data_IF_353946786030
#
_entry.id   IF_353946786030
#
_cell.length_a   1.000
_cell.length_b   1.000
_cell.length_c   1.000
_cell.angle_alpha   90.00
_cell.angle_beta   90.00
_cell.angle_gamma   90.00
#
_symmetry.space_group_name_H-M   'P 1'
#
loop_
_entity.id
_entity.type
_entity.pdbx_description
1 polymer ?
#
# COMPACT_ATOMS: atom_id res chain seq x y z
N UNK A 1 22.57 -68.53 -20.69
CA UNK A 1 23.86 -68.16 -19.75
C UNK A 1 24.41 -68.05 -20.93
N UNK A 2 25.07 -67.07 -21.57
CA UNK A 2 26.36 -66.33 -22.71
C UNK A 2 26.62 -65.62 -22.14
N UNK A 3 28.39 -65.36 -21.32
CA UNK A 3 28.53 -64.20 -20.61
C UNK A 3 29.44 -62.88 -21.88
N UNK A 4 28.53 -62.65 -22.18
CA UNK A 4 28.91 -61.40 -22.87
C UNK A 4 29.72 -60.36 -21.96
N UNK A 5 31.14 -60.32 -21.69
CA UNK A 5 31.84 -59.72 -20.74
C UNK A 5 32.90 -58.72 -21.97
N UNK A 6 32.42 -57.55 -21.35
CA UNK A 6 33.30 -56.22 -21.82
C UNK A 6 34.22 -56.17 -23.22
N UNK A 7 35.09 -57.75 -23.21
CA UNK A 7 36.27 -57.37 -23.91
C UNK A 7 35.68 -57.40 -25.51
N UNK A 8 34.48 -58.20 -25.74
CA UNK A 8 33.52 -57.76 -27.06
C UNK A 8 33.43 -56.38 -27.43
N UNK A 9 33.18 -55.39 -26.85
CA UNK A 9 33.21 -54.12 -27.26
C UNK A 9 34.49 -53.74 -27.41
N UNK A 10 35.44 -54.33 -26.83
CA UNK A 10 36.86 -53.68 -27.30
C UNK A 10 37.23 -53.87 -28.26
N UNK A 11 36.54 -55.30 -29.09
CA UNK A 11 37.13 -55.77 -30.42
C UNK A 11 36.43 -54.88 -31.28
N UNK A 12 35.39 -53.56 -31.00
CA UNK A 12 34.23 -53.11 -31.92
C UNK A 12 35.88 -51.98 -32.61
N UNK A 13 35.69 -52.40 -34.02
CA UNK A 13 36.45 -50.58 -34.60
C UNK A 13 36.10 -49.28 -34.15
N UNK A 14 35.20 -49.34 -33.71
CA UNK A 14 34.65 -48.15 -33.50
C UNK A 14 34.42 -47.91 -31.47
N UNK A 15 36.02 -48.19 -30.81
CA UNK A 15 36.38 -48.13 -29.42
C UNK A 15 36.81 -47.17 -29.42
N UNK A 16 36.54 -46.44 -28.55
CA UNK A 16 36.98 -44.74 -28.42
C UNK A 16 38.61 -44.86 -27.94
N UNK A 17 39.28 -45.77 -27.59
CA UNK A 17 40.46 -45.51 -27.43
C UNK A 17 41.51 -46.22 -28.50
N UNK A 18 40.50 -46.19 -29.87
CA UNK A 18 41.56 -46.67 -31.56
C UNK A 18 41.41 -45.80 -32.12
N UNK A 19 40.93 -44.98 -31.42
CA UNK A 19 40.30 -43.15 -32.41
C UNK A 19 41.46 -42.37 -32.17
N UNK A 20 42.43 -42.62 -30.65
CA UNK A 20 43.49 -41.21 -30.29
C UNK A 20 44.20 -41.31 -31.19
N UNK A 21 44.37 -40.46 -32.76
CA UNK A 21 45.33 -40.31 -33.48
C UNK A 21 45.34 -38.18 -33.04
N UNK A 22 46.12 -37.63 -33.38
CA UNK A 22 46.83 -36.50 -33.44
C UNK A 22 45.44 -35.65 -33.90
N UNK A 23 44.95 -34.04 -32.79
CA UNK A 23 44.18 -33.21 -33.37
C UNK A 23 43.69 -33.11 -34.50
N UNK A 24 44.72 -32.62 -35.52
CA UNK A 24 44.19 -32.54 -37.04
C UNK A 24 44.31 -33.61 -37.84
N UNK A 25 43.93 -35.25 -37.44
CA UNK A 25 43.23 -36.21 -38.21
C UNK A 25 42.08 -36.91 -37.45
N UNK A 26 41.37 -36.30 -36.74
CA UNK A 26 40.40 -36.84 -36.37
C UNK A 26 38.74 -36.44 -37.10
N UNK A 27 38.63 -35.89 -37.96
CA UNK A 27 37.47 -35.66 -38.85
C UNK A 27 37.45 -35.99 -40.47
N UNK A 28 38.61 -36.78 -40.54
CA UNK A 28 38.61 -37.59 -42.06
C UNK A 28 37.74 -38.85 -41.95
N UNK A 29 36.82 -38.64 -42.01
CA UNK A 29 36.14 -40.25 -42.70
C UNK A 29 37.12 -41.40 -42.75
N UNK A 30 36.75 -42.51 -42.37
CA UNK A 30 37.65 -43.31 -42.96
C UNK A 30 37.59 -43.45 -44.33
N UNK A 31 38.46 -43.62 -45.07
CA UNK A 31 38.37 -42.91 -46.33
C UNK A 31 37.68 -44.73 -47.27
N UNK A 32 37.51 -45.30 -46.51
CA UNK A 32 36.57 -46.54 -46.57
C UNK A 32 35.40 -46.66 -46.23
N UNK A 33 34.49 -45.80 -45.56
CA UNK A 33 33.53 -45.89 -45.23
C UNK A 33 32.14 -45.91 -45.95
N UNK A 34 30.78 -46.66 -46.53
CA UNK A 34 29.72 -46.28 -47.34
C UNK A 34 29.13 -44.80 -47.49
N UNK A 35 28.83 -44.36 -47.95
CA UNK A 35 28.28 -43.25 -47.76
C UNK A 35 26.83 -42.52 -46.47
N UNK A 36 26.09 -43.93 -46.82
CA UNK A 36 25.52 -43.98 -45.69
C UNK A 36 25.87 -44.08 -43.91
N UNK A 37 26.61 -44.91 -43.60
CA UNK A 37 27.79 -44.84 -42.46
C UNK A 37 28.66 -43.96 -41.69
N UNK A 38 28.68 -43.14 -43.33
CA UNK A 38 29.57 -41.69 -42.99
C UNK A 38 28.41 -40.37 -42.14
N UNK A 39 26.85 -40.66 -42.64
CA UNK A 39 26.09 -39.76 -42.22
C UNK A 39 25.38 -40.37 -40.41
N UNK A 40 25.57 -41.38 -40.28
CA UNK A 40 25.43 -41.87 -39.13
C UNK A 40 26.48 -41.85 -38.18
N UNK A 41 27.97 -42.06 -38.61
CA UNK A 41 29.00 -41.25 -37.80
C UNK A 41 28.60 -40.19 -37.11
N UNK A 42 28.39 -39.36 -38.11
CA UNK A 42 28.13 -37.96 -37.88
C UNK A 42 27.57 -37.67 -37.16
N UNK A 43 25.68 -38.58 -37.18
CA UNK A 43 24.97 -37.88 -36.36
C UNK A 43 24.72 -38.46 -35.06
N UNK A 44 25.56 -39.88 -34.49
CA UNK A 44 25.94 -40.31 -33.49
C UNK A 44 26.91 -39.23 -32.93
N UNK A 45 27.66 -38.59 -33.25
CA UNK A 45 28.55 -37.38 -32.27
C UNK A 45 27.55 -35.85 -32.58
N UNK A 46 26.37 -35.70 -33.36
CA UNK A 46 26.15 -34.77 -33.23
C UNK A 46 25.18 -35.24 -32.14
N UNK A 47 24.52 -35.95 -31.24
CA UNK A 47 23.14 -36.19 -30.23
C UNK A 47 24.02 -36.14 -29.24
N UNK A 48 25.27 -36.50 -28.89
CA UNK A 48 25.76 -36.68 -27.27
C UNK A 48 26.47 -35.31 -26.86
N UNK A 49 26.87 -34.34 -27.06
CA UNK A 49 27.81 -33.49 -26.19
C UNK A 49 26.96 -32.22 -26.47
N UNK A 50 26.27 -31.52 -26.95
CA UNK A 50 25.99 -30.10 -26.97
C UNK A 50 24.57 -29.71 -26.86
N UNK A 51 23.62 -30.83 -26.68
CA UNK A 51 21.82 -30.61 -26.43
C UNK A 51 22.08 -31.20 -25.11
N UNK A 52 22.54 -31.94 -24.52
CA UNK A 52 22.64 -32.37 -23.13
C UNK A 52 22.85 -31.20 -21.99
N UNK A 53 23.89 -30.45 -22.14
CA UNK A 53 24.15 -29.05 -21.24
C UNK A 53 23.28 -27.72 -21.05
N UNK A 54 22.79 -27.48 -22.85
CA UNK A 54 21.82 -26.90 -23.11
C UNK A 54 20.39 -26.86 -21.97
N UNK A 55 20.34 -28.42 -21.87
CA UNK A 55 18.58 -28.91 -21.46
C UNK A 55 18.85 -28.47 -19.95
N UNK A 56 20.03 -28.50 -18.89
CA UNK A 56 20.31 -27.71 -17.77
C UNK A 56 20.89 -26.03 -17.70
N UNK A 57 20.89 -25.74 -18.23
CA UNK A 57 20.74 -24.24 -18.53
C UNK A 57 20.08 -23.57 -18.10
N UNK A 58 19.58 -22.67 -17.22
CA UNK A 58 18.42 -22.07 -16.96
C UNK A 58 17.90 -20.91 -17.77
N UNK A 59 19.29 -20.35 -18.65
CA UNK A 59 19.58 -19.06 -19.44
C UNK A 59 18.71 -19.89 -20.89
N UNK A 60 18.93 -20.95 -21.32
CA UNK A 60 18.74 -21.65 -22.56
C UNK A 60 17.50 -22.18 -22.37
N UNK A 61 17.18 -23.02 -21.52
CA UNK A 61 15.79 -23.85 -21.26
C UNK A 61 14.70 -23.50 -22.14
N UNK A 62 14.45 -21.83 -22.02
CA UNK A 62 13.34 -21.47 -22.94
C UNK A 62 13.09 -19.84 -23.12
N UNK A 63 13.75 -19.81 -23.75
CA UNK A 63 13.72 -18.21 -24.54
C UNK A 63 12.90 -17.58 -25.17
N UNK A 64 11.74 -18.61 -25.25
CA UNK A 64 9.91 -17.84 -25.51
C UNK A 64 9.12 -17.61 -24.13
N UNK A 65 9.92 -18.11 -22.80
CA UNK A 65 9.05 -17.90 -21.11
C UNK A 65 9.46 -16.52 -21.00
N UNK A 66 10.45 -15.94 -22.08
CA UNK A 66 11.14 -14.54 -20.88
C UNK A 66 11.74 -15.02 -19.40
N UNK A 67 12.99 -15.23 -18.95
CA UNK A 67 13.27 -15.42 -17.51
C UNK A 67 12.97 -13.83 -17.00
N UNK A 68 12.15 -14.15 -16.53
CA UNK A 68 11.80 -12.77 -15.35
C UNK A 68 12.04 -13.41 -14.27
N UNK A 69 13.22 -12.93 -13.54
CA UNK A 69 14.22 -13.04 -12.08
C UNK A 69 12.54 -12.42 -11.18
N UNK A 70 12.46 -13.21 -10.27
CA UNK A 70 11.36 -12.54 -9.11
C UNK A 70 12.05 -11.39 -8.46
N UNK A 71 11.20 -9.68 -8.82
CA UNK A 71 12.41 -8.57 -8.84
C UNK A 71 12.26 -8.58 -7.21
N UNK A 72 13.47 -8.22 -6.61
CA UNK A 72 13.57 -7.76 -5.64
C UNK A 72 13.41 -6.13 -5.16
N UNK A 73 13.72 -5.69 -6.36
CA UNK A 73 13.38 -4.05 -6.16
C UNK A 73 11.89 -3.50 -6.18
N UNK A 74 10.67 -4.71 -6.41
CA UNK A 74 9.60 -4.42 -5.83
C UNK A 74 9.11 -4.37 -5.07
N UNK A 75 9.46 -5.16 -3.69
CA UNK A 75 9.45 -6.04 -2.94
C UNK A 75 9.86 -4.56 -1.68
N UNK A 76 11.41 -4.42 -2.10
CA UNK A 76 12.21 -3.40 -1.56
C UNK A 76 11.02 -1.71 -1.79
N UNK A 77 10.78 -1.57 -2.76
CA UNK A 77 9.92 -0.54 -2.70
C UNK A 77 8.53 -0.34 -2.02
N UNK A 78 7.65 -1.46 -2.14
CA UNK A 78 7.07 -1.47 -0.63
C UNK A 78 6.85 -1.75 0.44
N UNK A 79 8.47 -2.43 0.79
CA UNK A 79 8.42 -1.94 2.46
C UNK A 79 8.87 -0.31 2.60
N UNK A 80 9.42 0.43 1.58
CA UNK A 80 9.48 1.90 1.91
C UNK A 80 8.55 2.51 1.94
N UNK A 81 7.58 2.03 0.99
CA UNK A 81 6.09 2.59 0.53
C UNK A 81 5.12 2.41 2.17
N UNK A 82 5.60 1.25 2.54
CA UNK A 82 4.53 0.40 3.77
C UNK A 82 5.12 1.93 5.11
N UNK A 83 6.23 1.48 5.29
CA UNK A 83 7.06 2.25 6.25
C UNK A 83 6.82 3.59 6.17
N UNK A 84 6.37 4.70 5.01
CA UNK A 84 6.46 5.88 4.78
C UNK A 84 5.42 6.08 5.40
N UNK A 85 3.99 5.09 4.89
CA UNK A 85 2.81 5.35 5.45
C UNK A 85 2.14 5.25 7.04
N UNK A 86 3.00 4.09 7.32
CA UNK A 86 2.92 3.13 8.32
C UNK A 86 3.46 4.91 10.11
N UNK A 87 4.60 4.94 9.74
CA UNK A 87 5.37 6.09 9.96
C UNK A 87 4.43 7.80 9.77
N UNK A 88 3.88 7.79 8.84
CA UNK A 88 3.21 8.92 8.58
C UNK A 88 4.17 10.20 8.16
N UNK A 89 5.12 9.88 7.85
CA UNK A 89 6.53 10.65 7.54
C UNK A 89 6.15 12.04 6.02
N UNK A 90 6.03 13.63 6.36
CA UNK A 90 5.90 13.85 6.24
C UNK A 90 6.94 14.52 4.78
N UNK A 91 6.20 15.01 3.27
CA UNK A 91 7.29 14.86 2.48
C UNK A 91 8.46 15.57 2.17
N UNK A 92 8.50 16.55 3.23
CA UNK A 92 9.60 17.94 3.94
C UNK A 92 10.62 16.88 4.31
N UNK A 93 10.59 15.80 4.87
CA UNK A 93 11.15 15.12 5.94
C UNK A 93 12.53 14.38 5.48
N UNK A 94 13.65 15.29 5.92
CA UNK A 94 14.98 14.66 5.35
C UNK A 94 15.11 13.08 5.03
N UNK A 95 14.49 11.96 5.60
CA UNK A 95 14.19 11.05 5.12
C UNK A 95 13.02 10.58 4.07
N UNK A 96 12.08 11.15 4.61
CA UNK A 96 11.28 10.69 3.22
C UNK A 96 11.79 11.00 1.51
N UNK A 97 12.76 12.18 1.66
CA UNK A 97 13.63 12.73 0.85
C UNK A 97 15.03 11.39 0.37
N UNK A 98 15.04 11.08 1.26
CA UNK A 98 16.14 10.18 0.96
C UNK A 98 15.72 8.58 0.55
N UNK A 99 14.78 8.37 0.91
CA UNK A 99 13.69 7.03 0.60
C UNK A 99 13.22 7.31 -0.68
N UNK A 100 12.67 8.12 -1.25
CA UNK A 100 12.45 8.61 -2.56
C UNK A 100 13.35 8.24 -3.39
N UNK A 101 14.60 8.91 -2.98
CA UNK A 101 15.80 8.84 -3.93
C UNK A 101 16.04 7.35 -4.30
N UNK A 102 16.19 6.61 -3.28
CA UNK A 102 16.09 5.41 -2.97
C UNK A 102 15.12 4.26 -3.95
N UNK A 103 13.85 4.58 -3.68
CA UNK A 103 12.38 4.19 -4.43
C UNK A 103 12.87 4.16 -6.10
N UNK A 104 13.72 5.87 -6.24
CA UNK A 104 14.53 6.09 -8.04
C UNK A 104 15.06 5.58 -8.49
N UNK A 105 15.78 5.19 -7.32
CA UNK A 105 17.28 4.21 -7.94
C UNK A 105 16.75 2.49 -8.21
N UNK A 106 15.99 2.36 -7.49
CA UNK A 106 15.58 0.75 -7.81
C UNK A 106 14.47 0.77 -8.93
N UNK A 107 13.63 1.98 -9.58
CA UNK A 107 13.11 2.29 -10.87
C UNK A 107 13.63 2.19 -11.65
N UNK A 108 14.94 2.74 -11.61
CA UNK A 108 15.49 3.27 -12.75
C UNK A 108 17.16 1.73 -12.79
N UNK A 109 16.99 1.19 -11.78
CA UNK A 109 18.00 0.18 -11.87
C UNK A 109 17.46 -1.21 -12.41
N UNK A 110 15.51 -1.40 -11.98
CA UNK A 110 15.15 -1.94 -12.63
C UNK A 110 14.72 -2.03 -14.22
N UNK A 111 14.34 -1.33 -14.97
CA UNK A 111 14.48 -0.72 -15.56
C UNK A 111 15.95 -1.23 -16.84
N UNK A 112 16.96 -0.44 -16.34
CA UNK A 112 18.50 -0.87 -16.74
C UNK A 112 18.84 -2.48 -17.21
N UNK A 113 18.39 -3.06 -16.00
CA UNK A 113 19.02 -4.56 -16.09
C UNK A 113 17.96 -5.37 -17.12
N UNK A 114 16.78 -4.87 -16.88
CA UNK A 114 15.54 -5.34 -18.07
C UNK A 114 16.24 -5.19 -19.53
N UNK A 115 16.53 -4.08 -20.11
CA UNK A 115 16.93 -3.92 -21.22
C UNK A 115 17.79 -4.62 -21.34
N UNK A 116 19.19 -4.79 -20.68
CA UNK A 116 20.11 -5.27 -20.53
C UNK A 116 20.19 -7.16 -20.77
N UNK A 117 19.08 -7.47 -19.72
CA UNK A 117 18.51 -8.86 -19.88
C UNK A 117 18.18 -9.22 -21.42
N UNK A 118 17.23 -8.34 -21.74
CA UNK A 118 16.66 -8.14 -23.65
C UNK A 118 17.60 -8.28 -24.72
N UNK A 119 18.22 -7.86 -23.89
CA UNK A 119 19.61 -7.82 -24.91
C UNK A 119 20.26 -8.63 -25.11
N UNK A 120 21.05 -9.38 -24.15
CA UNK A 120 21.07 -10.99 -24.34
C UNK A 120 20.68 -11.75 -24.60
N UNK A 121 19.30 -12.11 -24.32
CA UNK A 121 18.41 -12.86 -24.81
C UNK A 121 18.15 -12.49 -25.99
N UNK A 122 17.76 -11.89 -26.67
CA UNK A 122 17.95 -11.43 -28.17
C UNK A 122 19.36 -11.99 -29.10
N UNK A 123 20.22 -11.81 -28.41
CA UNK A 123 21.70 -12.42 -29.21
C UNK A 123 21.73 -13.83 -29.16
N UNK A 124 21.24 -14.41 -27.61
CA UNK A 124 21.05 -15.61 -27.58
C UNK A 124 20.07 -16.57 -28.57
N UNK A 125 18.93 -15.76 -28.92
CA UNK A 125 17.88 -16.32 -30.20
C UNK A 125 18.33 -16.19 -31.23
N UNK A 126 19.51 -14.77 -31.69
CA UNK A 126 19.86 -15.18 -33.33
C UNK A 126 21.13 -15.96 -33.27
N UNK A 127 21.85 -16.31 -31.92
CA UNK A 127 22.50 -17.48 -32.37
C UNK A 127 22.13 -18.96 -32.58
N UNK A 128 21.23 -19.14 -31.37
CA UNK A 128 20.08 -20.37 -31.45
C UNK A 128 19.64 -20.21 -32.90
N UNK A 129 18.59 -19.27 -33.37
CA UNK A 129 18.80 -19.18 -34.63
C UNK A 129 19.38 -19.70 -36.22
N UNK A 130 21.03 -19.30 -35.80
CA UNK A 130 22.17 -19.65 -36.62
C UNK A 130 22.51 -21.34 -36.55
N UNK A 131 22.41 -21.71 -35.41
CA UNK A 131 22.71 -22.73 -35.06
C UNK A 131 22.03 -23.88 -35.62
N UNK A 132 20.23 -23.55 -35.69
CA UNK A 132 19.37 -24.59 -36.51
C UNK A 132 19.74 -24.27 -38.06
N UNK A 133 19.76 -23.14 -38.20
CA UNK A 133 20.48 -23.15 -39.85
C UNK A 133 21.52 -23.45 -40.12
N UNK A 134 22.91 -23.51 -39.35
CA UNK A 134 23.78 -24.93 -39.53
C UNK A 134 23.63 -26.18 -39.61
N UNK A 135 22.23 -26.52 -38.76
CA UNK A 135 21.84 -28.09 -38.95
C UNK A 135 20.75 -28.40 -39.96
N UNK A 136 20.08 -27.19 -40.68
CA UNK A 136 19.09 -27.25 -41.53
C UNK A 136 19.54 -27.22 -42.63
N UNK A 137 21.21 -27.24 -43.16
CA UNK A 137 21.48 -27.03 -44.23
C UNK A 137 22.04 -28.44 -44.80
N UNK A 138 21.37 -29.20 -45.54
CA UNK A 138 21.39 -30.01 -46.38
C UNK A 138 23.02 -30.01 -47.34
N UNK A 139 23.57 -31.08 -47.41
CA UNK A 139 24.90 -31.44 -48.09
C UNK A 139 25.04 -31.36 -49.24
N UNK A 140 25.43 -30.30 -49.74
CA UNK A 140 24.91 -29.70 -51.22
C UNK A 140 26.99 -30.40 -52.19
N UNK A 141 27.00 -30.82 -53.10
CA UNK A 141 27.73 -31.64 -53.88
C UNK A 141 28.77 -30.24 -54.00
N UNK A 142 28.92 -29.32 -54.55
CA UNK A 142 29.44 -28.13 -54.97
C UNK A 142 29.75 -27.42 -53.65
N UNK A 143 29.54 -27.78 -52.61
CA UNK A 143 30.56 -26.87 -51.01
C UNK A 143 30.60 -28.00 -50.43
N UNK A 144 31.89 -28.80 -50.79
CA UNK A 144 32.70 -29.71 -49.95
C UNK A 144 33.34 -29.27 -48.61
N UNK A 145 31.83 -28.74 -48.02
CA UNK A 145 32.09 -28.69 -45.82
C UNK A 145 32.41 -30.15 -45.35
N UNK A 146 34.38 -29.98 -45.08
CA UNK A 146 33.95 -31.14 -44.40
C UNK A 146 33.47 -31.09 -43.13
N UNK A 147 33.24 -32.44 -42.92
CA UNK A 147 32.61 -32.53 -41.15
C UNK A 147 33.35 -31.77 -40.06
N UNK A 148 34.18 -31.44 -40.22
CA UNK A 148 35.19 -30.42 -38.91
C UNK A 148 35.02 -28.98 -39.18
N UNK A 149 34.56 -28.88 -40.57
CA UNK A 149 34.08 -27.34 -40.99
C UNK A 149 32.44 -26.61 -39.89
N UNK A 150 31.51 -27.67 -40.61
CA UNK A 150 30.43 -27.78 -39.33
C UNK A 150 30.58 -27.58 -37.68
N UNK A 151 31.39 -28.77 -37.44
CA UNK A 151 31.54 -28.44 -36.12
C UNK A 151 32.24 -27.41 -35.10
N UNK A 152 33.19 -26.48 -36.66
CA UNK A 152 33.67 -25.15 -35.95
C UNK A 152 33.04 -24.25 -36.09
N UNK A 153 31.99 -24.43 -36.78
CA UNK A 153 30.15 -23.27 -36.89
C UNK A 153 29.52 -23.84 -35.78
N UNK A 154 29.10 -25.05 -35.51
CA UNK A 154 28.65 -24.79 -34.66
C UNK A 154 29.50 -24.74 -32.85
N UNK A 155 30.79 -24.93 -32.64
CA UNK A 155 31.49 -24.49 -31.70
C UNK A 155 31.73 -22.84 -31.24
N UNK A 156 31.70 -22.69 -32.79
CA UNK A 156 31.65 -20.94 -32.44
C UNK A 156 30.37 -20.38 -31.95
N UNK A 157 29.49 -21.11 -32.51
CA UNK A 157 28.06 -20.65 -32.00
C UNK A 157 27.47 -20.89 -30.61
N UNK A 158 28.08 -22.71 -30.03
CA UNK A 158 27.81 -22.55 -28.57
C UNK A 158 28.58 -21.74 -27.41
N UNK A 159 29.84 -21.76 -28.27
CA UNK A 159 30.77 -20.43 -27.36
C UNK A 159 30.17 -19.06 -27.03
N UNK A 160 29.87 -18.61 -27.96
CA UNK A 160 28.79 -17.02 -28.17
C UNK A 160 27.57 -17.75 -26.97
N UNK A 161 26.89 -18.86 -27.17
CA UNK A 161 25.61 -18.85 -26.22
C UNK A 161 26.09 -18.55 -24.76
N UNK A 162 27.15 -19.68 -24.44
CA UNK A 162 27.95 -19.68 -23.50
C UNK A 162 28.45 -18.33 -22.99
N UNK A 163 29.12 -17.58 -23.44
CA UNK A 163 29.38 -16.09 -23.25
C UNK A 163 28.22 -14.95 -23.17
N UNK A 164 27.09 -15.50 -23.78
CA UNK A 164 25.78 -14.90 -23.57
C UNK A 164 25.05 -14.88 -21.71
N UNK A 165 25.37 -16.44 -21.64
CA UNK A 165 24.86 -16.84 -20.66
C UNK A 165 25.93 -16.28 -18.97
N UNK A 166 27.45 -16.79 -19.48
CA UNK A 166 27.85 -15.82 -18.24
C UNK A 166 27.59 -14.52 -18.23
N UNK A 167 27.22 -13.73 -19.27
CA UNK A 167 27.32 -11.73 -19.28
C UNK A 167 25.88 -11.85 -18.30
N UNK A 168 24.71 -12.69 -18.35
CA UNK A 168 23.57 -12.58 -17.45
C UNK A 168 23.25 -12.78 -16.54
N UNK A 169 24.15 -14.13 -15.95
CA UNK A 169 24.44 -14.44 -15.11
C UNK A 169 25.59 -13.37 -13.42
N UNK A 170 26.57 -12.61 -14.58
CA UNK A 170 27.04 -11.52 -14.16
C UNK A 170 25.99 -10.07 -13.81
N UNK A 171 25.29 -9.68 -14.81
CA UNK A 171 24.25 -9.00 -14.56
C UNK A 171 22.98 -9.02 -13.54
N UNK A 172 23.03 -10.11 -13.08
CA UNK A 172 21.82 -10.67 -11.95
C UNK A 172 22.39 -10.70 -10.70
N UNK A 173 23.89 -11.13 -10.59
CA UNK A 173 24.85 -11.13 -9.65
C UNK A 173 24.81 -9.63 -9.10
N UNK A 174 25.08 -8.42 -10.07
CA UNK A 174 25.13 -7.35 -9.49
C UNK A 174 23.92 -6.66 -9.25
N UNK A 175 22.86 -6.39 -10.46
CA UNK A 175 21.37 -6.73 -9.40
C UNK A 175 21.16 -6.70 -8.52
N UNK A 176 21.54 -8.36 -7.72
CA UNK A 176 20.89 -8.77 -6.73
C UNK A 176 21.85 -7.74 -5.52
N UNK A 177 23.42 -7.69 -5.62
CA UNK A 177 24.24 -7.01 -5.16
C UNK A 177 24.16 -5.44 -4.70
N UNK A 178 23.48 -4.87 -5.97
CA UNK A 178 23.44 -3.12 -5.68
C UNK A 178 21.55 -3.32 -5.38
N UNK A 179 20.69 -4.20 -5.55
CA UNK A 179 19.31 -4.06 -4.56
C UNK A 179 19.63 -4.46 -2.65
N UNK A 180 20.37 -5.33 -2.48
CA UNK A 180 21.08 -5.50 -1.45
C UNK A 180 21.58 -4.45 -0.76
N UNK A 181 22.59 -3.66 -1.14
CA UNK A 181 23.28 -2.58 -1.13
C UNK A 181 22.48 -1.46 -0.55
N UNK A 182 20.89 -1.04 -1.27
CA UNK A 182 19.83 -0.21 -1.30
C UNK A 182 19.24 -0.50 -0.36
N UNK A 183 18.77 -1.94 0.11
CA UNK A 183 18.31 -2.58 1.20
C UNK A 183 18.54 -1.56 2.82
N UNK A 184 20.44 -2.15 2.99
CA UNK A 184 20.66 -2.28 3.61
C UNK A 184 20.54 -0.38 4.30
N UNK A 185 20.86 0.63 3.17
CA UNK A 185 20.44 1.99 3.42
C UNK A 185 19.14 2.85 3.81
N UNK A 186 18.05 1.72 3.32
CA UNK A 186 16.78 1.96 3.58
C UNK A 186 16.48 1.75 4.96
N UNK A 187 17.37 0.54 6.01
CA UNK A 187 17.17 0.12 6.77
C UNK A 187 18.01 1.09 8.20
N UNK A 188 18.83 1.53 7.23
CA UNK A 188 19.81 2.76 8.04
C UNK A 188 18.97 4.02 7.94
N UNK A 189 18.51 3.82 7.03
CA UNK A 189 17.38 5.62 6.93
C UNK A 189 16.28 5.23 8.09
N UNK A 190 16.02 3.97 8.47
CA UNK A 190 14.48 3.41 9.08
C UNK A 190 14.26 3.38 10.24
N UNK A 191 15.93 2.55 10.72
CA UNK A 191 16.47 2.73 12.34
C UNK A 191 16.89 4.26 12.99
N UNK A 192 17.27 4.88 12.02
CA UNK A 192 17.71 6.46 12.15
C UNK A 192 16.09 6.85 12.89
N UNK A 193 15.27 6.99 12.21
CA UNK A 193 14.24 7.81 12.20
C UNK A 193 13.84 7.02 13.61
N UNK A 194 13.41 5.78 13.64
CA UNK A 194 12.57 5.63 15.20
C UNK A 194 13.55 5.56 15.91
N UNK A 195 14.68 5.97 15.96
CA UNK A 195 15.84 6.15 17.44
C UNK A 195 15.63 7.81 17.54
N UNK A 196 15.24 8.57 16.64
CA UNK A 196 14.83 10.23 16.73
C UNK A 196 13.59 10.25 16.83
N UNK A 197 12.56 9.56 16.37
CA UNK A 197 11.40 9.87 17.08
C UNK A 197 11.12 9.36 18.43
N UNK A 198 11.84 8.32 19.21
CA UNK A 198 11.74 7.50 20.43
C UNK A 198 12.34 8.81 21.10
N UNK A 199 13.62 9.73 20.89
CA UNK A 199 14.02 10.17 21.64
C UNK A 199 13.18 11.32 21.83
N UNK A 200 12.63 11.78 20.85
CA UNK A 200 11.50 12.92 20.76
C UNK A 200 10.48 12.77 21.51
N UNK A 201 10.07 11.62 21.39
CA UNK A 201 8.93 11.10 22.22
C UNK A 201 9.00 11.43 24.01
N UNK A 202 10.26 10.94 24.41
CA UNK A 202 10.93 10.84 25.99
C UNK A 202 11.30 12.33 26.22
N UNK A 203 11.47 13.02 25.51
CA UNK A 203 11.81 14.87 25.66
C UNK A 203 10.63 15.52 25.57
N UNK A 204 9.68 15.20 24.93
CA UNK A 204 7.92 15.63 25.09
C UNK A 204 7.37 15.39 26.30
N UNK A 205 7.17 13.87 26.59
CA UNK A 205 7.40 13.49 28.13
C UNK A 205 7.58 13.86 29.06
N UNK A 206 9.12 14.27 29.54
CA UNK A 206 9.98 14.74 30.58
C UNK A 206 8.95 16.32 30.48
N UNK A 207 9.06 17.06 29.45
CA UNK A 207 8.59 17.85 29.33
C UNK A 207 7.32 18.61 30.05
N UNK A 208 6.61 17.65 29.16
CA UNK A 208 5.20 17.51 29.83
C UNK A 208 5.19 17.57 31.93
N UNK A 209 5.85 16.53 31.78
CA UNK A 209 5.86 16.14 33.77
C UNK A 209 6.44 16.79 34.30
N UNK A 210 7.69 17.88 33.81
CA UNK A 210 8.02 18.96 34.37
C UNK A 210 6.82 20.29 34.56
N UNK A 211 6.13 20.30 33.30
CA UNK A 211 4.98 21.30 32.98
C UNK A 211 3.72 21.02 34.22
N UNK A 212 3.43 19.79 34.24
CA UNK A 212 2.58 19.20 35.04
C UNK A 212 3.41 19.42 36.87
N UNK A 213 4.22 19.26 36.90
CA UNK A 213 5.20 19.36 37.96
C UNK A 213 5.22 20.42 38.15
N UNK A 214 5.17 21.59 37.87
CA UNK A 214 5.40 23.64 37.79
C UNK A 214 4.23 23.85 38.03
N UNK A 215 2.91 23.19 37.84
CA UNK A 215 2.01 23.23 37.86
C UNK A 215 0.70 23.05 39.22
N UNK A 216 1.38 21.72 39.40
CA UNK A 216 1.12 21.55 40.90
C UNK A 216 1.83 21.87 41.84
N UNK A 217 3.04 22.27 41.90
CA UNK A 217 3.40 23.13 42.53
C UNK A 217 3.07 24.42 42.97
N UNK A 218 2.67 25.20 42.11
CA UNK A 218 1.81 26.65 42.42
C UNK A 218 0.46 26.50 42.62
N UNK A 219 -0.35 25.54 42.66
CA UNK A 219 -1.52 24.85 42.95
C UNK A 219 -0.82 25.07 44.95
N UNK A 220 -0.29 23.83 45.18
CA UNK A 220 0.34 23.76 46.33
C UNK A 220 0.74 25.00 46.99
N UNK A 221 1.36 26.24 46.37
CA UNK A 221 1.78 27.22 47.21
C UNK A 221 0.58 28.45 47.13
N UNK A 222 -0.41 27.89 46.55
CA UNK A 222 -1.46 28.88 46.75
C UNK A 222 -2.40 28.14 47.98
N UNK A 223 -2.66 27.19 48.08
CA UNK A 223 -3.44 26.53 48.84
C UNK A 223 -2.69 26.91 50.43
N UNK A 224 -1.30 26.56 49.81
CA UNK A 224 -0.65 27.12 51.88
C UNK A 224 -0.75 28.76 51.95
N UNK A 225 -0.98 29.47 51.02
CA UNK A 225 -0.97 31.06 51.15
C UNK A 225 -2.85 31.40 51.65
N UNK A 226 -3.53 30.67 51.04
CA UNK A 226 -4.68 30.36 51.44
C UNK A 226 -5.02 30.42 53.13
N UNK A 227 -4.74 29.10 53.47
CA UNK A 227 -4.49 28.27 54.85
C UNK A 227 -3.77 29.40 55.65
N UNK A 228 -2.50 29.96 55.33
CA UNK A 228 -2.17 30.89 56.24
C UNK A 228 -3.04 32.11 56.27
N UNK A 229 -3.75 32.86 55.28
CA UNK A 229 -4.75 33.27 55.51
C UNK A 229 -6.15 33.24 56.28
N UNK A 230 -6.34 32.47 56.34
CA UNK A 230 -7.13 31.46 57.42
C UNK A 230 -6.80 31.14 58.71
N UNK A 231 -5.79 31.28 58.93
CA UNK A 231 -5.16 30.81 59.97
C UNK A 231 -5.18 32.05 61.08
N UNK A 232 -4.89 33.33 59.68
CA UNK A 232 -4.85 34.68 60.76
C UNK A 232 -6.63 35.67 61.19
N UNK A 233 -7.09 35.34 60.23
CA UNK A 233 -8.82 35.26 60.19
C UNK A 233 -9.11 34.63 61.69
N UNK A 234 -9.06 33.35 61.74
CA UNK A 234 -9.28 32.68 62.79
C UNK A 234 -8.82 33.06 63.95
N UNK A 235 -7.48 33.51 64.23
CA UNK A 235 -6.88 33.74 65.04
C UNK A 235 -7.77 35.20 65.46
N UNK A 236 -7.54 36.39 64.68
CA UNK A 236 -8.72 37.34 65.12
C UNK A 236 -9.56 37.06 65.33
N UNK A 237 -10.24 36.41 64.97
CA UNK A 237 -11.75 35.85 65.13
C UNK A 237 -11.80 35.55 67.00
N UNK A 238 -10.86 34.97 67.13
CA UNK A 238 -10.57 34.51 68.67
C UNK A 238 -10.55 35.23 69.71
N UNK A 239 -9.46 36.32 69.69
CA UNK A 239 -9.74 37.16 70.14
C UNK A 239 -10.58 38.27 70.02
N UNK A 240 -11.53 38.50 68.99
CA UNK A 240 -12.64 38.97 69.13
C UNK A 240 -13.74 38.37 70.24
N UNK A 241 -13.96 37.05 70.00
CA UNK A 241 -14.19 36.15 70.64
C UNK A 241 -14.51 36.51 72.59
N UNK A 242 -13.33 36.09 72.84
CA UNK A 242 -12.54 36.16 74.16
C UNK A 242 -12.59 37.97 74.73
N UNK A 243 -12.73 38.93 73.89
CA UNK A 243 -12.90 40.05 74.22
C UNK A 243 -14.95 40.24 74.42
N UNK A 244 -15.34 39.47 73.81
CA UNK A 244 -16.85 39.64 73.98
C UNK A 244 -17.04 38.92 75.27
N UNK A 245 -16.54 37.81 75.38
CA UNK A 245 -16.76 36.79 76.76
C UNK A 245 -16.57 38.23 77.75
N UNK A 246 -15.68 38.64 78.17
CA UNK A 246 -15.07 39.46 79.58
C UNK A 246 -16.07 40.57 79.15
N UNK A 247 -16.94 40.94 78.05
CA UNK A 247 -17.79 41.95 77.73
C UNK A 247 -18.90 41.32 78.30
N UNK A 248 -18.89 40.29 78.17
CA UNK A 248 -20.87 39.57 78.53
C UNK A 248 -20.64 39.26 80.52
N UNK A 249 -19.57 38.99 80.47
CA UNK A 249 -19.21 39.04 82.14
C UNK A 249 -19.81 40.32 83.19
N UNK A 250 -19.06 41.12 82.44
CA UNK A 250 -19.14 42.78 83.05
C UNK A 250 -20.82 42.84 82.61
N UNK A 251 -21.47 42.85 81.91
CA UNK A 251 -22.60 43.30 81.73
C UNK A 251 -23.57 42.14 82.85
N UNK A 252 -23.09 40.81 82.73
CA UNK A 252 -24.23 39.98 83.36
C UNK A 252 -23.76 40.35 85.31
N UNK A 253 -22.62 40.27 85.30
CA UNK A 253 -22.20 40.93 87.26
C UNK A 253 -23.37 42.43 87.12
N UNK A 254 -22.90 43.36 86.28
CA UNK A 254 -23.78 44.80 85.90
C UNK A 254 -25.20 44.20 86.14
N UNK A 255 -25.46 43.85 85.47
CA UNK A 255 -26.98 43.17 85.82
C UNK A 255 -27.57 42.41 87.00
N UNK A 256 -26.82 41.51 87.46
CA UNK A 256 -26.84 41.20 88.88
C UNK A 256 -27.32 41.96 89.75
N UNK A 257 -25.91 43.34 89.88
CA UNK A 257 -26.42 43.87 91.00
C UNK A 257 -27.32 44.62 90.63
N UNK A 258 -27.57 45.36 89.34
CA UNK A 258 -29.15 46.56 89.14
C UNK A 258 -29.87 45.33 89.71
N UNK A 259 -30.42 44.12 89.10
CA UNK A 259 -31.43 43.11 89.65
C UNK A 259 -31.14 42.91 91.34
N UNK A 260 -30.36 42.77 92.15
CA UNK A 260 -30.03 42.77 92.98
C UNK A 260 -31.42 44.15 93.85
N UNK A 261 -30.63 45.36 93.48
CA UNK A 261 -30.94 46.34 93.69
C UNK A 261 -32.35 47.06 93.38
N UNK A 262 -32.90 46.44 91.78
CA UNK A 262 -34.53 46.39 91.95
C UNK A 262 -34.90 45.58 92.93
N UNK A 263 -34.69 44.35 93.49
CA UNK A 263 -35.61 43.43 93.85
C UNK A 263 -35.74 43.52 95.24
N UNK A 264 -34.55 44.33 95.99
CA UNK A 264 -34.22 44.82 97.56
C UNK A 264 -35.29 45.84 97.12
N UNK A 265 -35.77 46.92 96.76
CA UNK A 265 -36.20 48.77 96.56
C UNK A 265 -37.77 48.30 96.36
N UNK A 266 -37.74 47.81 95.29
CA UNK A 266 -39.63 47.69 94.90
C UNK A 266 -40.03 46.28 94.15
N UNK A 267 -39.96 45.17 95.09
CA UNK A 267 -40.83 43.86 95.25
C UNK A 267 -42.05 44.10 94.58
N UNK A 268 -43.26 45.07 94.69
CA UNK A 268 -44.39 44.73 94.30
C UNK A 268 -45.00 45.24 93.08
N UNK A 269 -43.67 46.68 92.87
CA UNK A 269 -44.09 47.43 91.32
C UNK A 269 -43.34 46.48 90.26
N UNK A 270 -42.37 45.90 90.51
CA UNK A 270 -41.59 45.07 89.74
C UNK A 270 -42.46 43.77 88.87
N UNK A 271 -43.42 43.21 89.92
CA UNK A 271 -44.45 42.04 89.19
C UNK A 271 -44.83 42.12 88.32
N UNK A 272 -45.52 43.76 88.29
CA UNK A 272 -46.36 44.28 87.08
C UNK A 272 -45.52 44.69 85.78
N UNK A 273 -44.21 45.09 85.91
CA UNK A 273 -43.46 45.59 84.63
C UNK A 273 -43.34 44.02 84.26
N UNK A 274 -42.15 43.20 85.08
CA UNK A 274 -41.89 41.90 84.29
C UNK A 274 -42.80 40.98 83.94
N UNK A 275 -44.38 41.23 84.04
CA UNK A 275 -45.36 40.54 83.20
C UNK A 275 -45.53 41.55 81.74
N UNK A 276 -45.31 42.64 82.19
CA UNK A 276 -45.49 43.61 80.93
C UNK A 276 -44.33 42.88 79.75
N UNK A 277 -42.77 42.83 80.10
CA UNK A 277 -41.90 42.73 79.72
C UNK A 277 -41.87 41.34 78.58
N UNK A 278 -42.31 40.19 79.83
CA UNK A 278 -42.62 39.44 79.29
C UNK A 278 -44.06 38.96 77.97
N UNK A 279 -45.04 39.63 77.99
CA UNK A 279 -45.73 39.89 77.03
C UNK A 279 -45.14 40.56 75.77
N UNK A 280 -44.04 41.57 76.19
CA UNK A 280 -43.31 42.34 74.76
C UNK A 280 -42.03 41.43 73.94
N UNK A 281 -41.99 40.72 75.24
CA UNK A 281 -40.63 39.48 74.28
C UNK A 281 -41.53 38.59 73.65
N UNK A 282 -42.41 37.98 74.33
CA UNK A 282 -43.35 37.05 73.77
C UNK A 282 -43.93 37.62 72.37
N UNK A 283 -44.58 38.89 72.05
CA UNK A 283 -44.66 39.59 70.97
C UNK A 283 -43.15 39.68 70.14
N UNK A 284 -42.21 39.98 70.63
CA UNK A 284 -40.63 39.86 70.16
C UNK A 284 -40.57 38.72 69.49
N UNK A 285 -40.66 37.20 69.98
CA UNK A 285 -40.84 36.11 69.53
C UNK A 285 -41.44 35.85 68.73
N UNK A 286 -42.86 36.18 68.59
CA UNK A 286 -43.58 35.48 67.41
C UNK A 286 -43.28 36.74 65.86
N UNK A 287 -42.83 37.78 66.35
CA UNK A 287 -42.23 38.93 65.31
C UNK A 287 -40.52 38.05 64.85
N UNK A 288 -39.86 37.39 65.31
CA UNK A 288 -38.96 36.97 65.06
C UNK A 288 -38.86 35.53 64.26
N UNK A 289 -40.15 34.94 65.07
CA UNK A 289 -40.68 33.44 64.17
C UNK A 289 -41.51 34.24 62.86
N UNK A 290 -41.90 34.95 62.64
CA UNK A 290 -42.40 35.18 61.39
C UNK A 290 -41.51 35.63 60.50
N UNK A 291 -40.47 36.57 60.83
CA UNK A 291 -39.30 36.78 60.29
C UNK A 291 -38.65 36.04 59.66
N UNK A 292 -38.05 34.81 60.39
CA UNK A 292 -37.80 33.15 60.24
C UNK A 292 -38.16 33.03 59.11
N UNK A 293 -39.36 32.69 59.31
CA UNK A 293 -40.91 32.22 58.14
C UNK A 293 -40.44 32.67 57.07
N UNK A 294 -40.60 34.18 56.91
CA UNK A 294 -40.94 34.93 55.75
C UNK A 294 -39.47 34.58 54.79
N UNK A 295 -38.33 34.31 55.78
CA UNK A 295 -37.14 34.27 55.35
C UNK A 295 -36.90 32.94 54.70
N UNK A 296 -37.14 31.80 55.38
CA UNK A 296 -37.00 30.15 55.13
C UNK A 296 -38.36 30.10 52.95
N UNK A 297 -39.14 30.95 53.72
CA UNK A 297 -40.04 30.93 52.38
C UNK A 297 -39.62 32.05 50.93
N UNK A 298 -38.71 32.87 51.69
CA UNK A 298 -38.00 33.83 50.36
C UNK A 298 -36.78 32.90 50.13
N UNK A 299 -36.25 31.88 50.79
CA UNK A 299 -35.26 31.44 50.59
C UNK A 299 -35.58 29.82 49.42
N UNK A 300 -36.73 29.35 49.93
CA UNK A 300 -37.58 28.44 49.43
C UNK A 300 -37.66 28.87 47.34
N UNK A 301 -38.66 29.99 47.62
CA UNK A 301 -38.43 30.74 45.98
C UNK A 301 -37.42 30.48 45.74
N UNK A 302 -36.13 31.15 46.28
CA UNK A 302 -35.20 31.70 44.98
C UNK A 302 -34.51 30.53 44.65
N UNK A 303 -34.96 29.37 45.80
CA UNK A 303 -34.10 27.79 45.36
C UNK A 303 -34.73 27.21 44.08
N UNK A 304 -36.65 27.61 44.27
CA UNK A 304 -37.35 27.07 42.72
C UNK A 304 -36.54 27.81 41.67
N UNK A 305 -36.60 29.10 41.52
CA UNK A 305 -36.37 29.96 40.38
C UNK A 305 -35.03 29.46 40.31
N UNK A 306 -34.24 29.37 40.82
CA UNK A 306 -32.88 28.67 40.50
C UNK A 306 -32.99 27.20 39.52
N UNK A 307 -33.29 26.05 40.63
CA UNK A 307 -33.99 25.51 39.72
C UNK A 307 -34.80 25.18 38.35
N UNK A 308 -35.70 26.46 38.19
CA UNK A 308 -36.44 26.44 37.26
C UNK A 308 -35.33 27.07 35.87
N UNK A 309 -34.12 27.89 36.54
CA UNK A 309 -33.06 28.37 35.34
C UNK A 309 -32.47 27.71 35.28
N UNK A 310 -32.08 26.56 36.09
CA UNK A 310 -30.99 25.08 35.52
C UNK A 310 -32.23 24.35 34.58
N UNK A 311 -32.96 23.78 34.31
CA UNK A 311 -33.80 23.58 33.95
C UNK A 311 -34.36 23.96 32.46
N UNK A 312 -34.16 25.28 32.21
CA UNK A 312 -34.55 25.89 31.09
C UNK A 312 -33.54 25.94 30.55
N UNK A 313 -31.92 25.98 30.72
CA UNK A 313 -30.75 26.16 30.18
C UNK A 313 -30.57 24.76 30.09
N UNK A 314 -30.70 23.65 30.46
CA UNK A 314 -30.97 22.28 30.01
C UNK A 314 -31.54 21.89 28.79
N UNK A 315 -33.19 22.39 28.73
CA UNK A 315 -33.75 22.49 27.76
C UNK A 315 -33.04 23.29 26.18
N UNK A 316 -32.50 24.51 26.38
CA UNK A 316 -32.36 25.22 25.77
C UNK A 316 -30.58 24.79 25.12
N UNK A 317 -30.01 23.88 25.75
CA UNK A 317 -29.06 22.92 25.18
C UNK A 317 -29.41 21.87 24.34
N UNK A 318 -30.53 20.83 24.72
CA UNK A 318 -31.23 20.16 24.25
C UNK A 318 -31.64 20.15 22.94
N UNK A 319 -32.34 21.25 22.66
CA UNK A 319 -33.00 21.89 21.36
C UNK A 319 -31.89 22.31 20.57
N UNK A 320 -30.52 22.93 21.21
CA UNK A 320 -29.93 22.99 20.03
C UNK A 320 -28.89 21.92 19.68
N UNK A 321 -28.78 20.80 20.53
CA UNK A 321 -27.59 19.34 20.14
C UNK A 321 -29.18 19.03 18.77
N UNK A 322 -30.20 18.73 19.56
CA UNK A 322 -31.17 18.45 18.53
C UNK A 322 -31.18 18.99 17.32
N UNK A 323 -30.95 20.50 16.82
CA UNK A 323 -30.70 21.19 16.15
C UNK A 323 -29.52 20.88 15.27
N UNK A 324 -28.19 20.54 15.74
CA UNK A 324 -27.04 19.99 15.42
C UNK A 324 -27.27 18.54 14.70
N UNK A 325 -27.53 17.91 15.63
CA UNK A 325 -28.27 16.14 14.59
C UNK A 325 -28.99 16.53 13.56
N UNK A 326 -30.28 17.72 13.53
CA UNK A 326 -30.78 17.59 12.15
C UNK A 326 -30.05 18.12 10.90
N UNK A 327 -28.82 18.90 11.24
CA UNK A 327 -27.81 19.26 10.01
C UNK A 327 -26.94 18.41 9.86
N UNK A 328 -26.80 17.47 10.68
CA UNK A 328 -25.85 16.47 10.25
C UNK A 328 -26.59 15.28 9.42
N UNK A 329 -27.97 15.27 9.65
CA UNK A 329 -28.79 14.13 9.23
C UNK A 329 -29.30 14.68 7.76
N UNK A 330 -28.77 16.01 7.84
CA UNK A 330 -29.40 16.45 6.17
C UNK A 330 -28.02 16.60 5.44
N UNK A 331 -26.96 16.79 5.86
CA UNK A 331 -25.80 16.80 5.38
C UNK A 331 -25.60 14.95 4.75
N UNK A 332 -25.45 14.31 5.65
CA UNK A 332 -25.86 12.60 5.58
C UNK A 332 -26.41 12.12 3.84
N UNK A 333 -27.93 12.44 4.46
CA UNK A 333 -29.10 12.42 2.96
C UNK A 333 -28.42 13.48 2.19
N UNK A 334 -27.93 14.32 1.88
CA UNK A 334 -27.18 14.98 0.68
C UNK A 334 -26.03 14.17 0.13
N UNK A 335 -25.35 13.44 0.77
CA UNK A 335 -24.09 12.85 0.41
C UNK A 335 -24.75 11.24 -0.25
N UNK A 336 -25.43 10.86 0.70
CA UNK A 336 -26.27 10.07 0.09
C UNK A 336 -27.38 9.74 -1.34
N UNK A 337 -27.95 10.84 -1.70
CA UNK A 337 -28.45 11.32 -2.95
C UNK A 337 -27.09 11.35 -4.21
N UNK A 338 -25.90 12.41 -3.64
CA UNK A 338 -24.93 12.41 -4.99
C UNK A 338 -24.19 11.08 -5.14
N UNK A 339 -24.08 10.18 -4.02
CA UNK A 339 -23.54 8.70 -4.08
C UNK A 339 -24.37 8.27 -5.19
N UNK A 340 -25.82 7.95 -4.94
CA UNK A 340 -26.91 7.18 -6.02
C UNK A 340 -26.59 8.13 -7.43
N UNK A 341 -26.53 9.43 -7.76
CA UNK A 341 -26.64 9.64 -8.89
C UNK A 341 -24.86 9.55 -9.27
N UNK A 342 -23.85 9.42 -8.36
CA UNK A 342 -23.02 9.12 -9.08
C UNK A 342 -22.54 7.28 -9.68
N UNK A 343 -23.70 6.43 -8.89
CA UNK A 343 -23.79 5.14 -9.82
C UNK A 343 -24.38 5.06 -10.85
N UNK A 344 -25.57 5.81 -10.91
CA UNK A 344 -26.26 5.94 -11.97
C UNK A 344 -25.69 6.68 -12.87
N UNK A 345 -24.94 7.25 -13.02
CA UNK A 345 -23.59 7.90 -14.07
C UNK A 345 -22.41 6.62 -14.46
N UNK A 346 -22.25 6.13 -13.31
CA UNK A 346 -21.11 4.65 -13.47
C UNK A 346 -22.05 3.56 -14.68
N UNK A 347 -23.79 3.48 -13.84
CA UNK A 347 -24.43 2.37 -14.98
C UNK A 347 -24.79 2.44 -16.07
N UNK A 348 -24.51 4.15 -16.51
CA UNK A 348 -25.26 5.02 -17.57
C UNK A 348 -23.97 4.63 -19.13
N UNK A 349 -22.92 4.93 -17.94
CA UNK A 349 -21.47 4.62 -18.86
C UNK A 349 -21.09 2.73 -18.95
N UNK A 350 -21.32 1.87 -18.24
CA UNK A 350 -21.15 0.87 -17.91
C UNK A 350 -22.13 -0.11 -19.40
N UNK A 351 -23.50 0.44 -19.34
CA UNK A 351 -24.26 0.29 -20.83
C UNK A 351 -23.56 0.71 -22.24
N UNK A 352 -23.59 2.05 -21.84
CA UNK A 352 -22.94 2.51 -22.89
C UNK A 352 -21.54 1.50 -23.56
N UNK A 353 -21.08 1.35 -22.92
CA UNK A 353 -19.68 0.58 -22.88
C UNK A 353 -20.19 -0.76 -23.51
N UNK A 354 -21.13 -1.66 -23.12
CA UNK A 354 -21.59 -2.55 -23.20
C UNK A 354 -22.26 -2.82 -24.72
N UNK A 355 -23.15 -1.93 -25.25
CA UNK A 355 -23.51 -1.74 -26.19
C UNK A 355 -22.43 -1.42 -27.65
N UNK A 356 -21.28 -0.43 -27.74
CA UNK A 356 -20.29 -0.85 -28.39
C UNK A 356 -19.77 -1.83 -28.42
N UNK A 357 -19.10 -2.59 -27.52
CA UNK A 357 -18.73 -3.94 -27.64
C UNK A 357 -19.54 -5.29 -28.27
N UNK A 358 -21.21 -5.17 -28.05
CA UNK A 358 -22.10 -5.66 -28.94
C UNK A 358 -21.90 -5.11 -30.10
N UNK A 359 -21.76 -3.89 -30.92
CA UNK A 359 -21.46 -3.54 -31.89
C UNK A 359 -20.50 -3.74 -32.63
N UNK A 360 -19.05 -3.73 -31.77
CA UNK A 360 -17.87 -4.41 -32.50
C UNK A 360 -17.83 -6.52 -32.61
N UNK A 361 -18.51 -7.18 -32.22
CA UNK A 361 -19.05 -8.14 -32.60
C UNK A 361 -19.73 -8.20 -33.33
N UNK A 362 -20.51 -7.38 -33.92
CA UNK A 362 -21.47 -7.98 -35.06
C UNK A 362 -20.84 -7.59 -36.07
N UNK A 363 -19.79 -6.01 -36.03
CA UNK A 363 -18.66 -5.70 -37.37
C UNK A 363 -17.29 -6.85 -37.42
N UNK A 364 -17.20 -7.87 -36.00
CA UNK A 364 -16.21 -8.79 -36.36
C UNK A 364 -16.93 -9.53 -37.34
N UNK A 365 -18.04 -10.23 -36.70
CA UNK A 365 -18.90 -11.67 -37.49
C UNK A 365 -18.92 -11.04 -38.98
N UNK A 366 -19.23 -9.97 -39.65
CA UNK A 366 -19.86 -9.25 -40.65
C UNK A 366 -18.42 -9.41 -41.86
N UNK A 367 -17.52 -9.11 -40.78
CA UNK A 367 -15.66 -8.97 -41.46
C UNK A 367 -15.30 -10.09 -42.00
N UNK A 368 -15.80 -11.12 -40.84
CA UNK A 368 -15.44 -12.70 -41.12
C UNK A 368 -16.33 -13.45 -42.45
N UNK A 369 -17.91 -13.44 -42.15
CA UNK A 369 -18.24 -13.43 -43.55
C UNK A 369 -18.22 -13.08 -44.53
N UNK A 370 -18.27 -12.08 -44.76
CA UNK A 370 -17.71 -11.22 -46.16
C UNK A 370 -16.33 -11.53 -46.50
N UNK A 371 -14.98 -11.17 -45.29
CA UNK A 371 -13.75 -12.16 -45.78
C UNK A 371 -13.97 -13.48 -46.74
N UNK A 372 -15.01 -14.23 -45.84
CA UNK A 372 -15.10 -16.01 -46.69
C UNK A 372 -15.64 -15.65 -48.05
N UNK A 373 -16.00 -14.45 -48.32
CA UNK A 373 -16.95 -14.25 -49.55
C UNK A 373 -15.93 -13.40 -50.42
N UNK A 374 -14.60 -13.25 -50.36
CA UNK A 374 -13.32 -12.61 -50.97
C UNK A 374 -13.75 -11.02 -50.77
N UNK A 375 -14.57 -10.93 -50.48
CA UNK A 375 -15.07 -9.03 -50.53
C UNK A 375 -14.18 -8.12 -49.30
N UNK A 376 -13.86 -7.20 -49.58
CA UNK A 376 -13.39 -6.37 -48.54
C UNK A 376 -14.59 -4.45 -48.20
N UNK A 377 -14.49 -4.60 -47.20
CA UNK A 377 -15.26 -3.13 -46.69
C UNK A 377 -14.39 -1.66 -47.25
N UNK A 378 -15.42 -1.56 -47.91
CA UNK A 378 -14.70 -0.38 -48.75
C UNK A 378 -15.21 1.00 -47.71
N UNK A 379 -14.68 1.80 -46.71
CA UNK A 379 -14.92 2.44 -45.56
C UNK A 379 -15.27 4.02 -46.25
N UNK A 380 -14.94 4.09 -47.43
CA UNK A 380 -15.30 5.84 -47.98
C UNK A 380 -16.42 5.58 -48.56
N UNK A 381 -16.79 4.57 -49.13
CA UNK A 381 -17.87 4.00 -50.07
C UNK A 381 -19.14 3.57 -49.12
N UNK A 382 -18.82 2.92 -47.55
CA UNK A 382 -19.77 1.98 -46.63
C UNK A 382 -20.00 0.91 -47.54
N UNK A 383 -19.73 0.27 -48.18
CA UNK A 383 -20.30 -0.96 -49.36
C UNK A 383 -19.12 -2.00 -49.17
N UNK A 384 -19.19 -3.17 -49.16
CA UNK A 384 -18.79 -4.70 -49.32
C UNK A 384 -18.41 -4.46 -51.08
N UNK A 385 -16.93 -4.35 -51.52
CA UNK A 385 -16.59 -4.82 -52.84
C UNK A 385 -15.73 -5.70 -52.82
N UNK A 386 -15.81 -6.71 -54.36
CA UNK A 386 -14.97 -7.74 -54.34
C UNK A 386 -13.37 -7.61 -54.44
N UNK A 387 -12.67 -8.27 -53.30
CA UNK A 387 -11.27 -8.21 -53.22
C UNK A 387 -10.88 -8.48 -54.49
N UNK A 388 -9.77 -7.58 -54.80
CA UNK A 388 -9.07 -7.21 -56.09
C UNK A 388 -8.40 -9.07 -56.38
N UNK A 389 -8.33 -9.78 -55.84
CA UNK A 389 -7.53 -11.43 -55.88
C UNK A 389 -8.66 -11.94 -56.44
N UNK A 390 -10.09 -12.04 -56.19
CA UNK A 390 -11.82 -12.61 -56.84
C UNK A 390 -11.80 -11.58 -57.81
N UNK A 391 -11.59 -10.41 -57.59
CA UNK A 391 -11.82 -9.93 -59.56
C UNK A 391 -10.75 -10.48 -60.31
N UNK A 392 -9.45 -10.98 -60.11
CA UNK A 392 -9.01 -11.25 -61.12
C UNK A 392 -9.03 -12.81 -60.97
N UNK A 393 -9.17 -13.64 -59.76
CA UNK A 393 -9.77 -15.13 -60.30
C UNK A 393 -11.12 -15.25 -60.99
N UNK A 394 -11.82 -14.34 -60.77
CA UNK A 394 -12.89 -14.33 -61.56
C UNK A 394 -12.70 -14.19 -63.21
N UNK A 395 -12.04 -12.67 -63.46
CA UNK A 395 -11.37 -12.48 -65.06
C UNK A 395 -10.36 -13.19 -65.71
N UNK A 396 -10.02 -14.78 -64.42
CA UNK A 396 -9.12 -15.13 -65.12
C UNK A 396 -9.97 -16.59 -65.61
N UNK A 397 -10.95 -17.16 -64.46
CA UNK A 397 -12.17 -17.76 -65.41
C UNK A 397 -12.83 -17.03 -66.57
N UNK A 398 -13.44 -16.15 -66.30
CA UNK A 398 -14.34 -16.02 -67.41
C UNK A 398 -12.88 -15.72 -69.19
N UNK A 399 -11.74 -15.63 -68.62
CA UNK A 399 -10.61 -15.35 -69.85
C UNK A 399 -10.46 -17.15 -70.47
N UNK A 400 -10.73 -18.02 -69.38
CA UNK A 400 -10.39 -19.33 -69.65
C UNK A 400 -12.12 -19.60 -70.67
N UNK A 401 -12.58 -19.33 -69.75
CA UNK A 401 -14.63 -19.50 -70.64
C UNK A 401 -14.37 -18.65 -72.17
N UNK A 402 -14.08 -17.86 -71.89
CA UNK A 402 -13.98 -16.89 -73.08
C UNK A 402 -12.90 -17.73 -74.63
N UNK A 403 -11.71 -18.38 -73.88
CA UNK A 403 -10.86 -19.17 -74.83
C UNK A 403 -11.36 -20.46 -75.40
N UNK A 404 -12.44 -21.21 -74.04
CA UNK A 404 -12.67 -22.79 -74.19
C UNK A 404 -14.02 -22.29 -74.94
N UNK A 405 -14.87 -21.10 -75.48
CA UNK A 405 -16.08 -20.77 -76.06
C UNK A 405 -15.47 -20.08 -77.62
N UNK A 406 -14.35 -19.26 -77.85
CA UNK A 406 -13.35 -19.69 -79.15
C UNK A 406 -12.54 -20.95 -79.97
N UNK A 407 -12.33 -21.61 -78.89
CA UNK A 407 -11.77 -22.70 -79.28
C UNK A 407 -12.65 -24.18 -79.76
N UNK A 408 -14.32 -23.49 -79.50
CA UNK A 408 -15.03 -24.46 -80.13
C UNK A 408 -15.04 -23.79 -81.60
N UNK A 409 -15.47 -22.72 -81.23
CA UNK A 409 -15.84 -21.52 -83.00
C UNK A 409 -14.91 -21.75 -83.52
N UNK A 410 -13.71 -22.44 -83.46
CA UNK A 410 -12.61 -22.86 -84.54
C UNK A 410 -12.72 -24.37 -84.89
N UNK A 411 -13.34 -25.16 -84.28
CA UNK A 411 -13.81 -26.34 -84.33
C UNK A 411 -14.76 -26.38 -85.61
N UNK A 412 -15.56 -25.65 -85.91
CA UNK A 412 -16.87 -25.27 -87.21
C UNK A 412 -16.29 -24.85 -87.93
#
# INVERSE_FOLDING_TARGET
MVPSTFSDMLQSPYHPDHIFGDEDTWYDAPADLPQQEIEEYFDALEDQNVLIGWATNRFVSDPERGYWPVLPTATLNNEIDAFITDENLCNDTPEYIQLEVICAKLSNLHKHHERDIQTEDHMIRMALKKLRAVRETLYEPDNIYTGSDYKRKRDLVVERIDECSRTKACLENEYVDTVSKLAKKAEEISQKWKKESKEQETELAEKQMRENNSGTQHLLRNALKEKALRERELNDLQEVIELLETEIDQYEEGYNNLRRVRDGVLGQHNQRIDLAIEQRDNARLQVRNLKNHLKTHRDAIILERRRRGVAVKSCRNLMRNLDMETRESKLVERDLVEARTRVDDLNHGIDLLKKRLADQRTWSDELEMHGMQGEVFNRMGGTWEPSVYKRRLEEYEDCEREERTAKRARRN
#
